data_IF_249720604627
#
_entry.id   IF_249720604627
#
_cell.length_a   1.000
_cell.length_b   1.000
_cell.length_c   1.000
_cell.angle_alpha   90.00
_cell.angle_beta   90.00
_cell.angle_gamma   90.00
#
_symmetry.space_group_name_H-M   'P 1'
#
loop_
_entity.id
_entity.type
_entity.pdbx_description
1 polymer ?
#
# COMPACT_ATOMS: atom_id res chain seq x y z
N UNK A 1 20.55 -8.22 6.33
CA UNK A 1 20.57 -7.04 5.10
C UNK A 1 20.16 -5.74 5.40
N UNK A 2 20.85 -4.74 4.64
CA UNK A 2 21.08 -3.16 5.47
C UNK A 2 19.89 -2.96 4.17
N UNK A 3 18.66 -2.44 4.26
CA UNK A 3 17.72 -1.66 3.37
C UNK A 3 18.04 -0.35 3.26
N UNK A 4 19.09 0.20 2.53
CA UNK A 4 19.80 1.54 2.27
C UNK A 4 18.31 2.46 1.82
N UNK A 5 18.01 3.56 2.76
CA UNK A 5 17.48 4.54 3.19
C UNK A 5 17.06 6.12 2.08
N UNK A 6 18.04 5.83 1.01
CA UNK A 6 18.26 6.97 -0.08
C UNK A 6 18.58 6.03 -1.18
N UNK A 7 17.93 5.35 -1.83
CA UNK A 7 18.05 4.89 -2.95
C UNK A 7 16.73 5.68 -3.63
N UNK A 8 17.53 6.85 -4.58
CA UNK A 8 16.09 7.38 -5.35
C UNK A 8 15.33 6.13 -6.07
N UNK A 9 14.03 6.06 -5.27
CA UNK A 9 13.26 5.01 -6.75
C UNK A 9 13.45 5.46 -7.74
N UNK A 10 14.06 4.28 -8.77
CA UNK A 10 14.25 5.15 -10.31
C UNK A 10 13.00 3.68 -10.93
N UNK A 11 12.35 4.89 -12.21
CA UNK A 11 11.49 4.43 -12.86
C UNK A 11 12.21 4.31 -14.19
N UNK A 12 11.54 4.03 -15.43
CA UNK A 12 12.22 3.77 -16.90
C UNK A 12 10.84 4.94 -17.58
N UNK A 13 11.38 5.92 -18.06
CA UNK A 13 10.64 7.00 -18.70
C UNK A 13 10.20 5.97 -20.13
N UNK A 14 9.30 6.49 -20.79
CA UNK A 14 9.05 5.89 -22.19
C UNK A 14 10.14 5.76 -23.53
N UNK A 15 10.93 6.65 -23.28
CA UNK A 15 12.54 6.35 -24.05
C UNK A 15 13.19 5.35 -23.13
N UNK A 16 12.79 4.48 -22.17
CA UNK A 16 14.30 3.27 -21.55
C UNK A 16 15.23 4.07 -20.80
N UNK A 17 14.72 5.57 -20.43
CA UNK A 17 15.94 6.29 -19.47
C UNK A 17 15.30 6.22 -18.22
N UNK A 18 16.18 6.32 -17.20
CA UNK A 18 16.40 6.07 -15.38
C UNK A 18 15.72 8.24 -15.18
N UNK A 19 14.91 7.46 -14.08
CA UNK A 19 14.55 8.64 -13.52
C UNK A 19 14.02 8.71 -12.02
N UNK A 20 14.24 9.38 -10.87
CA UNK A 20 13.79 9.37 -10.38
C UNK A 20 12.52 9.50 -9.56
N UNK A 21 11.60 8.53 -9.33
CA UNK A 21 10.61 8.77 -9.11
C UNK A 21 9.64 9.25 -7.91
N UNK A 22 8.98 10.45 -8.66
CA UNK A 22 8.27 11.32 -7.25
C UNK A 22 7.15 10.80 -6.85
N UNK A 23 7.38 10.16 -5.42
CA UNK A 23 6.72 9.23 -4.24
C UNK A 23 5.18 10.71 -4.14
N UNK A 24 6.08 12.02 -3.80
CA UNK A 24 5.20 13.01 -2.71
C UNK A 24 4.27 13.53 -4.36
N UNK A 25 4.64 13.59 -5.53
CA UNK A 25 3.11 13.68 -6.62
C UNK A 25 2.31 12.43 -6.18
N UNK A 26 2.83 11.17 -6.52
CA UNK A 26 1.81 9.81 -6.13
C UNK A 26 0.92 9.85 -5.06
N UNK A 27 1.45 10.47 -3.98
CA UNK A 27 0.77 10.28 -2.64
C UNK A 27 -0.27 11.96 -3.31
N UNK A 28 -0.10 13.15 -3.49
CA UNK A 28 -1.06 13.72 -3.80
C UNK A 28 -1.70 13.61 -5.25
N UNK A 29 -1.53 13.08 -5.91
CA UNK A 29 -2.37 12.54 -7.12
C UNK A 29 -4.01 11.71 -6.18
N UNK A 30 -3.18 10.33 -5.37
CA UNK A 30 -4.12 9.94 -4.97
C UNK A 30 -5.15 10.37 -3.91
N UNK A 31 -4.60 11.39 -2.87
CA UNK A 31 -5.42 11.92 -2.10
C UNK A 31 -6.81 12.93 -2.56
N UNK A 32 -6.00 13.02 -3.87
CA UNK A 32 -7.07 13.91 -4.83
C UNK A 32 -8.22 13.44 -5.34
N UNK A 33 -7.66 11.98 -5.94
CA UNK A 33 -8.74 11.16 -6.16
C UNK A 33 -9.65 10.32 -5.18
N UNK A 34 -8.93 10.24 -3.94
CA UNK A 34 -9.95 10.11 -2.83
C UNK A 34 -11.09 10.56 -2.22
N UNK A 35 -10.02 12.09 -2.44
CA UNK A 35 -11.03 13.19 -2.24
C UNK A 35 -11.85 13.47 -2.91
N UNK A 36 -12.25 13.19 -4.76
CA UNK A 36 -13.01 13.40 -5.80
C UNK A 36 -14.18 12.33 -5.57
N UNK A 37 -13.96 11.53 -4.77
CA UNK A 37 -14.97 10.26 -4.61
C UNK A 37 -15.89 10.23 -2.98
N UNK A 38 -15.08 11.19 -2.46
CA UNK A 38 -16.09 11.70 -1.01
C UNK A 38 -15.27 10.75 -0.05
N UNK A 39 -13.91 9.95 -0.02
CA UNK A 39 -13.21 9.98 1.18
C UNK A 39 -12.21 10.25 1.29
N UNK A 40 -12.27 10.23 2.76
CA UNK A 40 -11.46 11.61 3.33
C UNK A 40 -10.68 11.30 4.55
N UNK A 41 -10.55 9.85 4.32
CA UNK A 41 -9.31 9.47 4.92
C UNK A 41 -8.09 9.50 4.45
N UNK A 42 -7.08 10.37 5.45
CA UNK A 42 -6.16 10.69 4.88
C UNK A 42 -4.45 9.46 4.54
N UNK A 43 -4.97 8.85 5.28
CA UNK A 43 -4.46 7.27 5.79
C UNK A 43 -4.24 6.65 4.83
N UNK A 44 -5.35 6.82 3.54
CA UNK A 44 -5.50 5.26 2.62
C UNK A 44 -4.76 5.55 1.32
N UNK A 45 -4.35 6.71 1.18
CA UNK A 45 -3.26 7.15 0.10
C UNK A 45 -1.85 7.06 0.26
N UNK A 46 -1.45 7.58 1.51
CA UNK A 46 -0.36 7.24 2.41
C UNK A 46 -0.33 5.38 2.28
N UNK A 47 -1.06 4.85 2.71
CA UNK A 47 -0.60 3.42 2.82
C UNK A 47 -0.41 2.87 1.00
N UNK A 48 -1.20 3.16 0.32
CA UNK A 48 -1.06 2.77 -1.06
C UNK A 48 0.10 2.95 -1.93
N UNK A 49 0.34 4.54 -1.74
CA UNK A 49 2.08 5.26 -1.91
C UNK A 49 2.60 4.34 -1.54
N UNK A 50 3.15 3.93 0.07
CA UNK A 50 4.26 2.99 0.40
C UNK A 50 4.40 1.37 -0.32
N UNK A 51 2.89 0.91 -0.50
CA UNK A 51 2.89 -0.16 -1.29
C UNK A 51 3.38 -0.53 -2.37
N UNK A 52 3.12 1.06 -3.29
CA UNK A 52 3.74 0.95 -4.44
C UNK A 52 5.75 1.06 -4.56
N UNK A 53 6.13 1.95 -3.24
CA UNK A 53 7.06 2.24 -3.07
C UNK A 53 8.15 1.11 -2.90
N UNK A 54 7.45 0.00 -2.61
CA UNK A 54 8.40 -1.23 -1.40
C UNK A 54 7.95 -2.09 -2.90
N UNK A 55 7.36 -2.23 -4.10
CA UNK A 55 7.09 -2.84 -4.90
C UNK A 55 8.08 -2.46 -6.13
N UNK A 56 8.44 -1.41 -6.06
CA UNK A 56 9.13 -0.60 -7.00
C UNK A 56 10.70 -1.11 -6.52
N UNK A 57 10.86 -0.57 -5.03
CA UNK A 57 12.67 -1.10 -4.88
C UNK A 57 12.30 -2.54 -4.73
N UNK A 58 11.46 -3.29 -4.60
CA UNK A 58 11.46 -5.00 -4.45
C UNK A 58 12.23 -5.30 -5.93
N UNK A 59 11.52 -4.78 -7.31
CA UNK A 59 11.43 -4.68 -8.67
C UNK A 59 13.33 -4.23 -8.91
N UNK A 60 13.71 -3.39 -8.28
CA UNK A 60 14.78 -2.11 -8.40
C UNK A 60 16.23 -3.34 -8.02
N UNK A 61 15.33 -4.13 -6.98
CA UNK A 61 16.78 -5.20 -6.15
C UNK A 61 17.03 -6.30 -7.01
N UNK A 62 15.82 -6.88 -7.09
CA UNK A 62 15.69 -8.05 -7.87
C UNK A 62 16.14 -8.59 -9.36
N UNK A 63 15.84 -7.35 -10.06
CA UNK A 63 16.13 -7.39 -11.47
C UNK A 63 16.65 -6.20 -12.02
N UNK A 64 17.37 -5.50 -10.80
CA UNK A 64 18.10 -4.52 -12.00
C UNK A 64 18.11 -3.86 -12.80
N UNK A 65 16.46 -3.62 -13.07
CA UNK A 65 15.98 -3.17 -13.95
C UNK A 65 14.91 -2.40 -13.46
N UNK A 66 14.54 -0.90 -13.61
CA UNK A 66 13.87 -0.07 -12.86
C UNK A 66 12.31 -0.23 -13.51
N UNK A 67 11.21 -0.42 -12.79
CA UNK A 67 9.79 -0.65 -13.65
C UNK A 67 9.83 0.41 -14.32
N UNK A 68 8.69 0.26 -15.61
CA UNK A 68 8.13 1.52 -16.17
C UNK A 68 7.27 2.35 -15.53
N UNK A 69 7.01 3.55 -15.63
CA UNK A 69 6.26 4.97 -15.34
C UNK A 69 4.68 4.06 -15.43
N UNK A 70 4.42 3.55 -16.48
CA UNK A 70 3.55 2.95 -16.88
C UNK A 70 3.13 1.71 -16.29
N UNK A 71 3.43 0.98 -15.60
CA UNK A 71 3.46 -0.01 -14.68
C UNK A 71 3.33 0.27 -13.59
N UNK A 72 4.01 1.68 -13.02
CA UNK A 72 4.14 2.01 -11.66
C UNK A 72 2.17 2.47 -11.75
N UNK A 73 1.58 3.53 -12.69
CA UNK A 73 -0.09 3.52 -12.18
C UNK A 73 -0.14 2.25 -12.23
N UNK A 74 -0.16 1.31 -13.37
CA UNK A 74 -0.74 0.06 -13.24
C UNK A 74 -0.78 -0.62 -12.03
N UNK A 75 0.14 -0.96 -11.24
CA UNK A 75 0.48 -1.23 -10.11
C UNK A 75 -0.45 -0.64 -9.28
N UNK A 76 -0.51 0.76 -9.17
CA UNK A 76 -1.37 1.90 -8.32
C UNK A 76 -3.22 1.38 -8.77
N UNK A 77 -3.59 1.10 -9.66
CA UNK A 77 -4.85 0.73 -10.19
C UNK A 77 -4.89 -0.54 -9.77
N UNK A 78 -4.21 -1.12 -9.83
CA UNK A 78 -4.15 -2.90 -9.54
C UNK A 78 -4.67 -3.17 -7.87
N UNK A 79 -4.00 -2.15 -7.02
CA UNK A 79 -3.99 -2.08 -5.75
C UNK A 79 -4.84 -1.48 -4.97
N UNK A 80 -5.42 -0.64 -5.82
CA UNK A 80 -7.28 -0.11 -5.83
C UNK A 80 -8.08 -0.74 -5.85
N UNK A 81 -7.74 -1.48 -6.96
CA UNK A 81 -9.17 -2.27 -7.22
C UNK A 81 -8.89 -3.69 -6.27
N UNK A 82 -7.99 -4.55 -5.76
CA UNK A 82 -7.97 -5.24 -4.96
C UNK A 82 -8.22 -4.75 -3.67
N UNK A 83 -7.91 -3.50 -3.51
CA UNK A 83 -8.65 -2.78 -2.36
C UNK A 83 -9.98 -2.74 -1.87
N UNK A 84 -10.82 -2.73 -3.20
CA UNK A 84 -12.22 -2.47 -3.45
C UNK A 84 -12.40 -0.79 -3.62
N UNK A 85 -11.52 -0.02 -4.05
CA UNK A 85 -11.50 1.40 -4.31
C UNK A 85 -11.35 1.51 -5.90
N UNK A 86 -12.19 0.96 -6.55
CA UNK A 86 -12.29 0.77 -7.66
C UNK A 86 -13.16 2.58 -8.83
N UNK A 87 -13.54 2.74 -7.86
CA UNK A 87 -14.15 4.66 -7.74
C UNK A 87 -12.89 5.49 -8.19
N UNK A 88 -11.83 5.31 -7.19
CA UNK A 88 -10.58 5.78 -6.53
C UNK A 88 -10.02 5.66 -7.89
N UNK A 89 -9.40 4.54 -8.33
CA UNK A 89 -8.77 4.21 -9.64
C UNK A 89 -9.13 4.77 -10.37
N UNK A 90 -10.48 4.69 -11.10
CA UNK A 90 -11.02 5.52 -12.43
C UNK A 90 -10.81 6.98 -12.18
N UNK A 91 -11.18 7.47 -10.93
CA UNK A 91 -10.34 9.19 -10.53
C UNK A 91 -9.22 9.10 -11.03
N UNK A 92 -8.50 8.37 -10.42
CA UNK A 92 -7.15 8.22 -10.33
C UNK A 92 -6.35 8.01 -11.74
N UNK A 93 -7.03 7.28 -12.74
CA UNK A 93 -6.44 7.36 -14.14
C UNK A 93 -6.87 8.39 -14.75
N UNK A 94 -8.40 9.13 -14.60
CA UNK A 94 -8.38 10.22 -15.12
C UNK A 94 -7.84 11.26 -14.86
N UNK A 95 -6.91 11.48 -13.77
CA UNK A 95 -6.15 12.50 -13.40
C UNK A 95 -4.15 12.51 -14.55
N UNK A 96 -4.09 11.27 -14.31
CA UNK A 96 -3.17 10.78 -15.09
C UNK A 96 -3.23 10.90 -16.70
N UNK A 97 -4.23 11.18 -16.94
CA UNK A 97 -4.51 10.65 -18.53
C UNK A 97 -4.67 9.36 -19.35
N UNK A 98 -4.38 8.30 -18.21
CA UNK A 98 -4.35 7.03 -17.70
C UNK A 98 -5.69 6.58 -18.47
N UNK A 99 -5.97 5.78 -20.18
CA UNK A 99 -6.75 5.16 -20.64
C UNK A 99 -7.29 4.28 -19.60
N UNK A 100 -8.94 4.08 -18.56
CA UNK A 100 -9.21 3.47 -17.14
C UNK A 100 -9.24 2.03 -18.14
N UNK A 101 -9.65 1.74 -19.34
CA UNK A 101 -9.75 0.75 -20.30
C UNK A 101 -8.18 0.08 -20.86
N UNK A 102 -7.49 0.75 -20.95
CA UNK A 102 -5.91 -0.14 -21.69
C UNK A 102 -5.72 -0.86 -20.59
N UNK A 103 -5.77 -0.71 -19.34
CA UNK A 103 -5.33 -2.83 -18.46
C UNK A 103 -6.07 -3.22 -18.48
N UNK A 104 -7.57 -3.26 -19.07
CA UNK A 104 -8.50 -4.35 -19.14
C UNK A 104 -8.13 -4.71 -20.54
N UNK A 105 -8.20 -4.04 -21.68
CA UNK A 105 -8.23 -4.27 -22.98
C UNK A 105 -6.62 -5.07 -23.57
N UNK A 106 -5.87 -4.73 -22.45
CA UNK A 106 -4.47 -5.87 -22.70
C UNK A 106 -4.87 -7.12 -22.39
N UNK A 107 -5.81 -7.11 -21.64
CA UNK A 107 -5.86 -8.62 -20.88
C UNK A 107 -7.26 -9.31 -21.09
N UNK A 108 -7.89 -8.54 -21.80
CA UNK A 108 -9.47 -8.60 -22.44
C UNK A 108 -9.60 -8.93 -24.08
N UNK A 109 -9.27 -10.41 -24.38
CA UNK A 109 -9.51 -11.53 -25.69
C UNK A 109 -10.89 -11.34 -26.21
N UNK A 110 -11.44 -11.51 -27.74
CA UNK A 110 -12.33 -11.86 -28.01
C UNK A 110 -13.14 -13.56 -27.06
N UNK A 111 -14.29 -13.07 -26.66
CA UNK A 111 -14.77 -14.51 -26.83
C UNK A 111 -15.26 -15.49 -27.43
N UNK A 112 -14.33 -16.49 -27.12
CA UNK A 112 -14.38 -17.83 -28.34
C UNK A 112 -14.36 -18.83 -28.24
N UNK A 113 -15.39 -19.85 -27.93
CA UNK A 113 -15.64 -21.06 -28.03
C UNK A 113 -14.32 -22.00 -27.64
N UNK A 114 -13.54 -21.74 -28.36
CA UNK A 114 -12.09 -22.82 -28.65
C UNK A 114 -11.42 -21.91 -27.85
N UNK A 115 -11.14 -20.98 -27.83
CA UNK A 115 -10.42 -20.00 -26.61
C UNK A 115 -10.57 -20.65 -25.31
N UNK A 116 -12.02 -20.18 -24.58
CA UNK A 116 -12.51 -20.66 -23.39
C UNK A 116 -12.13 -22.64 -23.36
N UNK A 117 -12.45 -23.34 -24.25
CA UNK A 117 -12.11 -25.15 -24.05
C UNK A 117 -10.64 -24.76 -23.99
N UNK A 118 -9.77 -24.25 -24.79
CA UNK A 118 -8.21 -24.28 -24.62
C UNK A 118 -7.37 -23.91 -23.14
N UNK A 119 -8.40 -22.67 -22.88
CA UNK A 119 -7.54 -22.59 -21.53
C UNK A 119 -8.07 -23.13 -20.48
N UNK A 120 -9.73 -23.93 -20.65
CA UNK A 120 -10.17 -24.38 -18.93
C UNK A 120 -9.32 -25.94 -19.35
N UNK A 121 -9.03 -26.80 -20.31
CA UNK A 121 -8.16 -27.97 -20.57
C UNK A 121 -6.42 -27.06 -19.95
N UNK A 122 -5.82 -26.68 -20.26
CA UNK A 122 -5.15 -25.96 -19.34
C UNK A 122 -4.61 -26.02 -18.08
N UNK A 123 -5.74 -25.37 -17.92
CA UNK A 123 -6.13 -24.72 -16.32
C UNK A 123 -7.04 -25.52 -15.72
N UNK A 124 -7.85 -27.31 -15.40
CA UNK A 124 -7.78 -27.79 -14.88
C UNK A 124 -8.11 -29.17 -14.92
N UNK A 125 -7.56 -29.83 -14.19
CA UNK A 125 -7.24 -31.83 -13.77
C UNK A 125 -8.73 -32.37 -14.48
N UNK A 126 -9.28 -32.09 -15.45
CA UNK A 126 -11.00 -32.51 -15.22
C UNK A 126 -10.91 -33.45 -16.82
N UNK A 127 -11.71 -34.70 -16.69
CA UNK A 127 -11.88 -35.40 -17.92
C UNK A 127 -13.05 -34.58 -19.35
N UNK A 128 -12.52 -35.13 -20.02
CA UNK A 128 -12.67 -34.04 -21.32
C UNK A 128 -13.97 -34.01 -21.36
N UNK A 129 -14.91 -35.31 -21.54
CA UNK A 129 -16.25 -34.63 -21.50
C UNK A 129 -16.87 -33.92 -20.57
N UNK A 130 -16.16 -33.37 -19.03
CA UNK A 130 -16.86 -32.65 -18.41
C UNK A 130 -16.39 -31.34 -18.25
N UNK A 131 -15.02 -31.06 -19.09
CA UNK A 131 -14.47 -30.16 -19.85
C UNK A 131 -15.36 -29.27 -21.02
N UNK A 132 -15.50 -29.81 -21.89
CA UNK A 132 -16.47 -29.80 -22.41
C UNK A 132 -17.82 -29.33 -22.51
N UNK A 133 -18.25 -29.96 -21.37
CA UNK A 133 -19.93 -29.26 -20.40
C UNK A 133 -19.13 -27.70 -19.69
N UNK A 134 -18.67 -28.10 -19.29
CA UNK A 134 -18.21 -26.84 -18.53
C UNK A 134 -17.77 -25.54 -19.82
N UNK A 135 -17.12 -25.95 -20.44
CA UNK A 135 -16.36 -24.76 -21.66
C UNK A 135 -17.78 -24.45 -22.06
N UNK A 136 -18.98 -24.90 -22.87
CA UNK A 136 -20.15 -24.79 -23.44
C UNK A 136 -21.05 -23.84 -22.25
N UNK A 137 -20.96 -24.66 -21.01
CA UNK A 137 -21.77 -23.58 -19.87
C UNK A 137 -21.02 -22.14 -20.04
N UNK A 138 -20.24 -22.37 -19.73
CA UNK A 138 -18.75 -20.99 -19.83
C UNK A 138 -19.58 -20.48 -21.06
N UNK A 139 -19.69 -20.76 -22.15
CA UNK A 139 -19.84 -19.73 -23.39
C UNK A 139 -20.86 -19.11 -23.69
N UNK A 140 -22.23 -20.61 -23.60
CA UNK A 140 -23.64 -19.68 -23.15
C UNK A 140 -23.83 -18.64 -21.97
N UNK A 141 -23.47 -18.53 -20.82
CA UNK A 141 -23.35 -17.61 -19.72
C UNK A 141 -22.93 -16.30 -20.42
N UNK A 142 -21.54 -16.27 -21.12
CA UNK A 142 -20.86 -15.33 -21.31
C UNK A 142 -21.84 -14.93 -22.54
N UNK A 143 -22.35 -15.56 -23.47
CA UNK A 143 -22.51 -14.76 -24.87
C UNK A 143 -24.69 -14.41 -23.98
N UNK A 144 -25.06 -14.88 -23.46
CA UNK A 144 -26.64 -14.35 -22.84
C UNK A 144 -26.03 -13.08 -21.78
N UNK A 145 -25.20 -12.54 -21.18
CA UNK A 145 -24.61 -11.68 -20.61
C UNK A 145 -24.24 -10.40 -21.68
N UNK A 146 -23.54 -10.86 -23.23
CA UNK A 146 -23.33 -10.60 -23.91
C UNK A 146 -21.87 -9.66 -23.97
N UNK A 147 -20.99 -10.32 -23.45
CA UNK A 147 -19.92 -10.21 -23.29
C UNK A 147 -19.65 -10.30 -24.90
N UNK A 148 -18.63 -9.51 -25.00
CA UNK A 148 -17.89 -9.75 -26.40
C UNK A 148 -16.21 -10.02 -26.41
N UNK A 149 -15.45 -9.20 -25.03
CA UNK A 149 -14.40 -9.20 -25.14
C UNK A 149 -14.52 -9.78 -23.25
N UNK A 150 -13.13 -10.83 -22.92
CA UNK A 150 -13.38 -11.14 -21.79
C UNK A 150 -11.86 -11.80 -21.17
N UNK A 151 -11.77 -11.59 -19.89
CA UNK A 151 -9.90 -12.03 -19.90
C UNK A 151 -9.71 -13.48 -19.26
N UNK A 152 -9.24 -13.88 -19.17
CA UNK A 152 -8.40 -15.19 -18.77
C UNK A 152 -8.92 -15.74 -17.29
N UNK A 153 -8.70 -15.01 -16.52
CA UNK A 153 -8.89 -15.08 -15.15
C UNK A 153 -10.36 -14.99 -14.79
N UNK A 154 -11.73 -13.85 -15.44
CA UNK A 154 -12.82 -14.45 -15.51
C UNK A 154 -13.07 -15.96 -15.84
N UNK A 155 -12.76 -16.19 -17.24
CA UNK A 155 -13.08 -17.40 -17.40
C UNK A 155 -12.92 -18.53 -16.70
N UNK A 156 -11.54 -18.79 -16.08
CA UNK A 156 -11.57 -19.49 -14.64
C UNK A 156 -12.33 -19.23 -13.74
N UNK A 157 -12.44 -18.24 -13.07
CA UNK A 157 -13.85 -18.14 -12.02
C UNK A 157 -15.34 -18.53 -12.30
N UNK A 158 -15.82 -17.52 -13.37
CA UNK A 158 -17.00 -18.31 -14.21
C UNK A 158 -16.88 -20.24 -14.10
N UNK A 159 -15.49 -20.93 -14.63
CA UNK A 159 -15.87 -21.99 -14.54
C UNK A 159 -15.60 -22.71 -13.55
N UNK A 160 -14.91 -22.15 -12.52
CA UNK A 160 -15.02 -22.50 -10.81
C UNK A 160 -16.66 -22.38 -10.16
N UNK A 161 -16.70 -21.49 -10.74
CA UNK A 161 -18.63 -21.00 -9.94
C UNK A 161 -19.70 -22.04 -10.73
N UNK A 162 -19.21 -22.67 -12.14
CA UNK A 162 -20.43 -23.65 -12.81
C UNK A 162 -19.83 -24.52 -11.80
N UNK A 163 -18.69 -25.32 -12.07
CA UNK A 163 -18.40 -26.84 -11.07
C UNK A 163 -18.91 -26.96 -10.06
N UNK A 164 -18.83 -25.64 -8.94
CA UNK A 164 -19.11 -25.52 -7.44
C UNK A 164 -20.85 -25.34 -7.66
N UNK A 165 -21.66 -24.82 -8.55
CA UNK A 165 -23.11 -24.64 -8.37
C UNK A 165 -23.91 -25.42 -9.42
N UNK A 166 -23.64 -26.03 -9.93
CA UNK A 166 -23.92 -26.88 -10.83
C UNK A 166 -25.20 -26.06 -11.76
N UNK A 167 -26.00 -26.85 -12.73
CA UNK A 167 -26.90 -26.34 -13.55
C UNK A 167 -27.94 -25.13 -12.68
N UNK A 168 -28.59 -24.33 -12.81
CA UNK A 168 -29.01 -23.47 -12.07
C UNK A 168 -30.48 -23.65 -12.05
N UNK A 169 -30.59 -24.59 -11.60
CA UNK A 169 -32.19 -24.55 -11.12
C UNK A 169 -32.97 -23.28 -11.10
N UNK A 170 -33.69 -22.98 -12.24
CA UNK A 170 -34.64 -22.07 -12.20
C UNK A 170 -35.67 -21.78 -11.28
N UNK A 171 -35.65 -21.20 -10.19
CA UNK A 171 -36.58 -21.61 -8.76
C UNK A 171 -35.80 -21.33 -7.37
N UNK A 172 -35.57 -20.13 -7.14
CA UNK A 172 -34.84 -19.73 -6.21
C UNK A 172 -35.51 -18.17 -5.36
N UNK A 173 -36.38 -18.23 -4.84
CA UNK A 173 -36.62 -16.76 -4.22
C UNK A 173 -35.93 -15.72 -4.00
N UNK A 174 -35.71 -14.71 -4.64
CA UNK A 174 -34.92 -13.33 -4.35
C UNK A 174 -35.30 -13.12 -3.12
N UNK A 175 -33.98 -12.92 -1.97
CA UNK A 175 -34.16 -13.10 -1.18
C UNK A 175 -32.60 -12.83 -0.30
N UNK A 176 -32.14 -12.40 0.26
CA UNK A 176 -30.85 -11.60 0.69
C UNK A 176 -29.63 -11.48 -0.22
N UNK A 177 -29.44 -10.35 -0.62
CA UNK A 177 -27.82 -10.03 -1.39
C UNK A 177 -26.77 -10.32 -0.06
N UNK A 178 -25.98 -11.27 -0.66
CA UNK A 178 -25.04 -11.74 0.42
C UNK A 178 -24.76 -10.42 0.39
N UNK A 179 -23.74 -9.83 2.04
CA UNK A 179 -23.86 -8.82 3.05
C UNK A 179 -22.95 -8.05 1.94
N UNK A 180 -23.41 -6.61 1.85
CA UNK A 180 -22.14 -5.81 0.80
C UNK A 180 -20.40 -5.96 1.77
N UNK A 181 -19.59 -6.42 0.70
CA UNK A 181 -18.59 -6.37 0.79
C UNK A 181 -17.85 -5.32 1.75
N UNK A 182 -17.52 -6.06 3.15
CA UNK A 182 -17.33 -4.93 4.22
C UNK A 182 -16.03 -4.20 3.45
N UNK A 183 -15.90 -2.86 3.27
CA UNK A 183 -14.38 -2.31 3.25
C UNK A 183 -13.71 -2.59 4.17
N UNK A 184 -12.66 -2.95 3.68
CA UNK A 184 -11.04 -3.21 4.03
C UNK A 184 -11.23 -3.05 5.96
N UNK A 185 -11.52 -3.93 6.70
CA UNK A 185 -11.40 -4.20 7.55
C UNK A 185 -10.60 -3.75 8.60
N UNK A 186 -10.64 -2.45 9.17
CA UNK A 186 -9.57 -2.02 10.11
C UNK A 186 -9.39 -2.89 11.38
N UNK A 187 -8.59 -3.43 11.36
CA UNK A 187 -8.11 -4.77 12.87
C UNK A 187 -8.23 -4.40 14.48
N UNK A 188 -7.57 -2.67 14.55
CA UNK A 188 -7.54 -1.93 15.72
C UNK A 188 -7.64 -0.65 15.43
N UNK A 189 -8.19 0.26 15.78
CA UNK A 189 -8.55 1.67 16.08
C UNK A 189 -7.19 2.46 17.11
N UNK A 190 -7.00 3.29 16.56
CA UNK A 190 -5.88 4.16 17.46
C UNK A 190 -6.02 3.85 18.80
N UNK A 191 -7.16 4.80 19.67
CA UNK A 191 -7.50 4.79 20.53
C UNK A 191 -7.00 2.80 21.42
N UNK A 192 -7.26 1.94 20.60
CA UNK A 192 -6.87 0.69 21.34
C UNK A 192 -5.47 0.28 21.64
N UNK A 193 -4.58 1.01 20.98
CA UNK A 193 -3.17 1.05 21.24
C UNK A 193 -2.56 1.65 22.66
N UNK A 194 -3.37 2.64 22.86
CA UNK A 194 -2.63 3.73 24.38
C UNK A 194 -2.93 2.65 25.04
N UNK A 195 -3.75 1.90 25.83
CA UNK A 195 -3.77 1.10 26.33
C UNK A 195 -2.79 0.07 27.33
N UNK A 196 -1.85 -0.06 25.41
CA UNK A 196 -0.87 -1.45 25.37
C UNK A 196 0.44 -0.55 25.71
N UNK A 197 0.50 0.44 25.57
CA UNK A 197 1.67 1.13 25.25
C UNK A 197 2.53 1.60 26.99
N UNK A 198 3.59 1.83 27.32
CA UNK A 198 3.69 2.32 28.10
C UNK A 198 3.49 4.17 28.60
N UNK A 199 4.00 4.56 29.35
CA UNK A 199 3.23 5.86 29.97
C UNK A 199 4.50 6.97 29.15
N UNK A 200 5.49 6.58 28.93
CA UNK A 200 6.21 7.56 28.24
C UNK A 200 5.64 7.27 26.65
N UNK A 201 5.37 6.44 25.68
CA UNK A 201 5.49 5.79 24.36
C UNK A 201 3.64 6.37 23.93
N UNK A 202 3.04 6.86 25.62
CA UNK A 202 1.55 7.11 25.37
C UNK A 202 1.36 8.59 25.76
N UNK A 203 2.12 9.49 26.26
CA UNK A 203 2.73 10.89 26.65
C UNK A 203 2.83 11.34 24.84
N UNK A 204 3.88 10.39 23.84
CA UNK A 204 4.48 10.55 22.84
C UNK A 204 2.89 10.72 21.41
N UNK A 205 1.99 9.81 21.93
CA UNK A 205 0.12 9.47 21.47
C UNK A 205 -0.17 10.51 21.25
N UNK A 206 -0.48 10.98 23.00
CA UNK A 206 -1.35 12.16 23.29
C UNK A 206 -0.83 13.65 22.71
N UNK A 207 0.26 13.80 22.24
CA UNK A 207 0.76 14.61 22.19
C UNK A 207 0.68 14.76 20.22
N UNK A 208 0.21 14.25 19.88
CA UNK A 208 0.39 13.81 18.23
C UNK A 208 1.64 12.99 17.54
N UNK A 209 2.68 13.76 18.65
CA UNK A 209 4.20 13.22 18.42
C UNK A 209 3.93 11.79 17.43
N UNK A 210 3.39 10.95 17.77
CA UNK A 210 3.67 9.42 17.77
C UNK A 210 2.03 9.26 17.20
N UNK A 211 2.13 7.99 16.32
CA UNK A 211 0.62 8.00 15.48
C UNK A 211 0.96 6.55 15.07
N UNK A 212 -0.30 6.03 15.75
CA UNK A 212 0.08 4.66 14.78
C UNK A 212 -1.16 4.45 13.86
N UNK A 213 -0.93 4.34 12.40
CA UNK A 213 -1.46 4.31 11.64
C UNK A 213 -2.37 2.85 11.45
N UNK A 214 -4.13 2.50 10.60
CA UNK A 214 -4.32 1.49 10.95
C UNK A 214 -4.10 0.11 10.44
N UNK A 215 -4.16 -0.95 11.00
CA UNK A 215 -3.76 -2.23 10.18
C UNK A 215 -5.20 -2.71 9.53
N UNK A 216 -4.60 -3.05 8.26
CA UNK A 216 -5.42 -3.44 7.21
C UNK A 216 -5.07 -4.74 6.55
N UNK A 217 -6.29 -5.95 6.60
CA UNK A 217 -5.93 -7.10 5.93
C UNK A 217 -5.70 -7.08 4.80
N UNK A 218 -5.83 -6.11 3.64
CA UNK A 218 -5.05 -6.08 2.97
C UNK A 218 -4.11 -5.56 2.48
N UNK A 219 -3.55 -4.94 3.32
CA UNK A 219 -1.82 -4.51 3.61
C UNK A 219 -2.01 -5.22 4.83
N UNK A 220 -1.45 -6.21 4.98
CA UNK A 220 -0.57 -6.71 6.47
C UNK A 220 0.68 -6.42 6.70
N UNK A 221 0.82 -4.40 7.37
CA UNK A 221 1.78 -4.00 7.48
C UNK A 221 1.88 -3.04 8.92
N UNK A 222 2.42 -3.32 10.00
CA UNK A 222 2.79 -2.30 10.87
C UNK A 222 3.16 -1.10 10.60
N UNK A 223 2.76 0.59 10.47
CA UNK A 223 3.31 1.24 10.46
C UNK A 223 2.97 2.80 11.70
N UNK A 224 4.09 3.68 11.79
CA UNK A 224 3.76 4.23 12.48
C UNK A 224 4.43 6.05 12.09
N UNK A 225 3.26 6.86 12.40
CA UNK A 225 4.18 8.31 11.85
C UNK A 225 4.41 8.82 13.14
N UNK A 226 5.65 9.44 12.60
CA UNK A 226 6.29 10.18 13.72
C UNK A 226 6.89 11.57 13.35
N UNK A 227 5.81 12.70 14.39
CA UNK A 227 6.06 13.87 13.93
C UNK A 227 7.00 14.71 14.81
N UNK A 228 8.02 14.95 14.53
CA UNK A 228 9.43 15.39 15.19
C UNK A 228 8.71 17.07 15.34
N UNK A 229 7.81 17.59 15.05
CA UNK A 229 7.28 19.26 14.81
C UNK A 229 6.85 19.28 16.31
N UNK A 230 5.76 17.78 16.41
CA UNK A 230 4.88 17.87 17.36
C UNK A 230 5.58 17.44 18.51
N UNK A 231 6.52 16.81 18.71
CA UNK A 231 7.55 16.44 19.76
C UNK A 231 8.43 17.30 20.12
N UNK A 232 8.44 18.35 19.70
CA UNK A 232 9.22 19.20 19.82
C UNK A 232 8.06 20.39 20.51
N UNK A 233 6.95 20.85 20.08
CA UNK A 233 6.38 21.99 20.29
C UNK A 233 5.74 21.68 21.77
N UNK A 234 5.91 20.25 22.04
CA UNK A 234 5.30 19.38 23.54
C UNK A 234 6.61 19.60 24.70
N UNK A 235 7.78 20.26 24.08
CA UNK A 235 8.98 20.82 25.22
C UNK A 235 8.72 21.93 25.20
N UNK A 236 8.17 22.15 26.19
CA UNK A 236 7.59 23.79 26.72
C UNK A 236 9.13 25.03 26.20
N UNK A 237 9.05 25.80 25.10
CA UNK A 237 9.99 27.04 25.56
C UNK A 237 11.01 26.66 24.81
N UNK A 238 11.56 25.60 24.46
CA UNK A 238 12.91 24.91 24.26
C UNK A 238 13.73 25.91 23.16
N UNK A 239 14.61 26.32 23.28
CA UNK A 239 15.53 26.83 22.04
C UNK A 239 15.72 25.57 21.44
N UNK A 240 15.37 25.81 20.35
CA UNK A 240 16.00 24.39 19.07
C UNK A 240 17.25 24.70 18.37
N UNK A 241 18.21 23.77 19.30
CA UNK A 241 19.46 23.25 18.69
C UNK A 241 19.98 21.78 18.29
N UNK A 242 20.66 22.06 17.60
CA UNK A 242 20.95 20.45 17.15
C UNK A 242 20.83 19.78 17.91
N UNK A 243 21.68 19.73 19.53
CA UNK A 243 21.87 18.60 20.07
C UNK A 243 20.06 18.49 21.36
N UNK A 244 19.57 19.74 20.80
CA UNK A 244 18.03 19.64 21.44
C UNK A 244 17.12 18.30 20.70
N UNK A 245 17.11 18.83 18.77
CA UNK A 245 16.64 17.69 18.07
C UNK A 245 17.21 16.40 18.75
N UNK A 246 18.46 16.03 18.38
CA UNK A 246 19.08 14.69 18.84
C UNK A 246 18.47 13.92 20.05
N UNK A 247 18.51 14.87 20.97
CA UNK A 247 17.97 14.34 22.52
C UNK A 247 16.78 14.28 22.39
N UNK A 248 16.13 14.88 21.42
CA UNK A 248 14.32 14.65 21.32
C UNK A 248 13.47 13.36 20.57
N UNK A 249 14.72 13.12 19.58
CA UNK A 249 14.48 12.33 18.79
C UNK A 249 14.73 10.76 19.55
N UNK A 250 15.37 10.33 19.78
CA UNK A 250 16.19 8.81 20.31
C UNK A 250 15.14 8.55 21.57
N UNK A 251 14.62 9.13 21.86
CA UNK A 251 13.01 8.36 23.03
C UNK A 251 12.48 8.73 22.14
N UNK A 252 12.16 9.41 20.92
CA UNK A 252 10.90 9.02 20.29
C UNK A 252 10.88 7.67 19.62
N UNK A 253 12.24 7.17 18.82
CA UNK A 253 12.74 6.34 18.37
C UNK A 253 12.38 5.12 19.17
N UNK A 254 12.89 5.21 20.16
CA UNK A 254 12.08 3.65 21.13
C UNK A 254 10.97 4.02 21.36
N UNK A 255 10.11 5.21 21.01
CA UNK A 255 8.82 5.16 21.55
C UNK A 255 8.27 4.05 20.21
N UNK A 256 8.33 4.98 19.16
CA UNK A 256 8.12 3.85 17.73
C UNK A 256 8.44 2.76 17.73
N UNK A 257 9.38 2.07 17.93
CA UNK A 257 9.31 0.90 18.02
C UNK A 257 8.78 -0.27 19.18
N UNK A 258 8.51 0.46 20.13
CA UNK A 258 8.00 0.03 21.21
C UNK A 258 6.30 -0.65 20.59
N UNK A 259 6.00 0.69 19.79
CA UNK A 259 4.94 0.94 19.66
C UNK A 259 4.30 -0.69 18.24
N UNK A 260 5.56 -0.42 17.06
CA UNK A 260 5.75 -1.03 16.10
C UNK A 260 5.85 -2.52 16.57
N UNK A 261 6.54 -3.00 17.54
CA UNK A 261 6.50 -4.76 18.73
C UNK A 261 4.94 -5.02 18.41
N UNK A 262 4.03 -4.13 19.51
CA UNK A 262 2.95 -4.49 19.75
C UNK A 262 1.84 -4.36 18.59
N UNK A 263 1.81 -3.72 17.50
CA UNK A 263 1.24 -4.18 16.37
C UNK A 263 1.50 -5.06 15.61
N UNK A 264 2.74 -5.67 15.44
CA UNK A 264 3.26 -6.95 14.60
C UNK A 264 2.86 -8.44 15.57
N UNK A 265 2.58 -8.15 17.19
CA UNK A 265 1.96 -9.11 17.71
C UNK A 265 1.16 -9.31 17.37
N UNK A 266 0.08 -8.38 17.36
CA UNK A 266 -1.48 -7.95 17.00
C UNK A 266 -1.65 -8.40 15.47
N UNK A 267 -0.70 -8.43 14.41
CA UNK A 267 -0.79 -8.60 13.06
C UNK A 267 -0.58 -10.21 13.05
N UNK A 268 0.57 -10.61 13.65
CA UNK A 268 0.74 -11.87 13.68
C UNK A 268 -0.77 -12.99 14.73
N UNK A 269 -0.50 -12.30 15.41
CA UNK A 269 -1.69 -13.26 15.64
C UNK A 269 -3.17 -13.67 14.73
N UNK A 270 -3.17 -12.48 13.85
CA UNK A 270 -4.30 -12.61 13.20
C UNK A 270 -4.08 -12.95 11.81
N UNK A 271 -2.87 -12.66 11.15
CA UNK A 271 -2.68 -13.19 9.80
C UNK A 271 -0.76 -13.55 10.24
N UNK A 272 -1.00 -15.03 10.64
CA UNK A 272 0.46 -15.77 10.79
C UNK A 272 1.31 -15.91 9.29
N UNK A 273 1.19 -16.19 8.07
CA UNK A 273 1.72 -15.93 7.21
C UNK A 273 2.44 -14.63 6.96
N UNK A 274 2.11 -13.57 7.72
CA UNK A 274 2.89 -12.43 7.66
C UNK A 274 4.00 -12.14 7.98
N UNK A 275 4.24 -12.56 8.93
CA UNK A 275 5.69 -12.59 9.70
C UNK A 275 7.28 -12.22 9.17
N UNK A 276 7.24 -12.29 8.13
CA UNK A 276 8.43 -11.49 7.55
C UNK A 276 8.11 -10.39 7.02
N UNK A 277 6.74 -9.47 6.92
CA UNK A 277 6.61 -8.29 6.52
C UNK A 277 7.21 -7.26 6.84
N UNK A 278 8.26 -6.41 6.17
CA UNK A 278 8.38 -5.11 6.74
C UNK A 278 7.50 -4.20 7.45
N UNK A 279 7.78 -2.97 8.73
CA UNK A 279 7.25 -2.65 8.96
C UNK A 279 7.77 -1.08 8.96
N UNK A 280 7.01 0.21 8.91
CA UNK A 280 7.29 1.29 8.14
C UNK A 280 7.45 2.19 9.47
N UNK A 281 8.48 3.35 9.60
CA UNK A 281 8.27 4.74 10.30
C UNK A 281 8.75 5.67 9.63
N UNK A 282 6.99 6.47 9.14
CA UNK A 282 7.03 7.67 8.37
C UNK A 282 7.24 8.45 9.43
N UNK A 283 8.46 9.40 9.02
CA UNK A 283 8.47 11.22 9.65
C UNK A 283 8.02 12.15 8.68
N UNK A 284 6.13 12.26 8.64
CA UNK A 284 6.08 13.79 8.17
C UNK A 284 6.03 14.67 8.47
N UNK A 285 6.69 15.43 7.44
CA UNK A 285 7.08 16.65 7.47
C UNK A 285 8.11 17.18 7.97
N UNK A 286 9.22 16.20 7.69
CA UNK A 286 10.15 16.25 8.48
C UNK A 286 11.40 16.91 7.56
N UNK A 287 11.65 17.11 6.61
CA UNK A 287 12.27 18.45 5.44
C UNK A 287 11.64 19.68 5.79
N UNK A 288 10.38 19.87 5.76
CA UNK A 288 9.65 20.88 6.10
C UNK A 288 10.15 21.51 7.28
N UNK A 289 9.67 20.75 8.42
CA UNK A 289 10.26 21.29 9.98
C UNK A 289 12.06 21.84 9.72
N UNK A 290 12.97 20.75 8.94
CA UNK A 290 14.44 20.87 9.38
C UNK A 290 14.63 22.55 8.87
N UNK A 291 13.80 22.51 7.48
CA UNK A 291 13.69 24.11 6.92
C UNK A 291 13.17 25.27 7.58
N UNK A 292 12.23 25.07 8.34
CA UNK A 292 11.62 26.06 9.15
C UNK A 292 12.41 26.40 10.38
N UNK A 293 13.09 25.80 11.09
CA UNK A 293 13.61 24.74 12.53
C UNK A 293 14.79 25.81 12.64
N UNK A 294 15.76 25.22 11.14
CA UNK A 294 16.83 25.96 10.96
C UNK A 294 16.90 27.24 10.10
N UNK A 295 16.21 27.90 9.63
CA UNK A 295 16.10 28.78 8.52
C UNK A 295 17.22 30.01 9.03
N UNK A 296 17.51 30.21 9.92
CA UNK A 296 18.87 31.09 10.06
C UNK A 296 20.06 30.66 9.36
N UNK A 297 20.36 29.36 9.73
CA UNK A 297 21.69 28.54 9.22
C UNK A 297 21.62 28.44 7.96
N UNK A 298 22.98 28.20 7.53
CA UNK A 298 23.53 27.90 6.00
C UNK A 298 22.98 26.85 4.85
N UNK A 299 22.86 26.61 4.25
CA UNK A 299 22.34 25.69 3.55
C UNK A 299 23.22 24.38 3.61
N UNK A 300 24.14 24.22 3.99
CA UNK A 300 25.55 23.40 4.35
C UNK A 300 25.21 23.17 5.55
N UNK A 301 24.97 23.82 6.17
CA UNK A 301 24.56 23.31 7.78
C UNK A 301 23.56 22.41 7.91
N UNK A 302 22.31 23.16 6.96
CA UNK A 302 21.03 22.44 7.11
C UNK A 302 21.54 20.55 6.79
N UNK A 303 22.23 20.46 5.32
CA UNK A 303 22.50 19.51 4.54
C UNK A 303 23.29 18.73 5.77
N UNK A 304 24.22 19.13 6.52
CA UNK A 304 24.85 18.29 7.40
C UNK A 304 23.89 18.14 8.68
N UNK A 305 23.01 18.66 9.67
CA UNK A 305 21.90 18.38 10.26
C UNK A 305 20.79 17.15 9.53
N UNK A 306 20.51 17.23 8.86
CA UNK A 306 19.48 16.29 8.39
C UNK A 306 20.20 14.77 7.44
N UNK A 307 21.85 15.06 7.34
CA UNK A 307 22.26 13.86 7.36
C UNK A 307 22.62 13.24 8.41
N UNK A 308 23.04 13.77 9.59
CA UNK A 308 23.37 13.31 10.95
C UNK A 308 21.98 12.67 11.74
N UNK A 309 20.86 13.75 11.44
CA UNK A 309 20.03 13.66 11.68
C UNK A 309 19.26 11.78 11.35
N UNK A 310 19.64 11.70 9.91
CA UNK A 310 18.84 10.53 9.15
C UNK A 310 20.28 8.98 9.32
N UNK A 311 21.48 9.01 9.80
CA UNK A 311 22.36 8.36 10.47
C UNK A 311 21.83 7.62 11.76
N UNK A 312 21.79 9.20 12.86
CA UNK A 312 20.77 8.73 13.51
C UNK A 312 19.78 7.78 13.72
N UNK A 313 18.54 8.03 13.16
CA UNK A 313 17.66 7.41 12.78
C UNK A 313 17.71 6.35 12.42
N UNK A 314 18.73 5.86 11.44
CA UNK A 314 18.91 4.67 11.12
C UNK A 314 19.80 3.70 12.20
N UNK A 315 20.51 4.38 12.70
CA UNK A 315 20.97 3.72 13.87
C UNK A 315 20.09 3.03 15.53
N UNK A 316 19.32 4.24 15.65
CA UNK A 316 18.13 4.11 16.70
C UNK A 316 16.95 3.00 16.36
N UNK A 317 16.88 3.26 14.69
CA UNK A 317 15.35 2.43 14.52
C UNK A 317 15.78 1.26 14.05
N UNK A 318 16.54 0.98 12.44
CA UNK A 318 16.54 0.07 11.50
C UNK A 318 17.76 -0.80 12.11
N UNK A 319 18.59 -0.65 13.01
CA UNK A 319 19.86 -1.55 13.19
C UNK A 319 19.21 -2.26 14.43
N UNK A 320 18.33 -1.50 15.61
CA UNK A 320 18.07 -1.60 16.74
C UNK A 320 16.43 -2.67 16.49
N UNK A 321 15.98 -2.41 15.34
CA UNK A 321 14.30 -3.85 15.01
C UNK A 321 14.84 -4.98 15.07
N UNK A 322 13.97 -5.64 15.58
CA UNK A 322 13.84 -7.14 15.42
C UNK A 322 13.92 -7.56 14.33
N UNK A 323 13.25 -6.84 13.48
CA UNK A 323 12.41 -7.46 11.68
C UNK A 323 12.79 -5.98 11.14
N UNK A 324 12.33 -6.50 9.37
CA UNK A 324 12.76 -5.87 8.50
C UNK A 324 12.16 -4.21 8.93
N UNK A 325 12.37 -3.02 9.11
CA UNK A 325 12.44 -1.81 9.45
C UNK A 325 12.52 -1.00 7.86
N UNK A 326 11.67 -0.59 7.39
CA UNK A 326 11.44 0.94 6.33
C UNK A 326 11.44 2.18 7.23
N UNK A 327 12.37 3.06 7.05
CA UNK A 327 12.10 4.39 7.48
C UNK A 327 11.91 5.58 6.27
N UNK A 328 11.15 6.40 6.08
CA UNK A 328 10.22 7.58 5.29
C UNK A 328 10.74 8.47 5.54
N UNK A 329 11.44 9.37 5.48
CA UNK A 329 11.93 10.97 5.67
C UNK A 329 11.22 11.87 4.99
N UNK A 330 10.10 12.45 4.74
CA UNK A 330 9.38 13.87 4.18
C UNK A 330 9.21 14.62 4.48
#
# INVERSE_FOLDING_TARGET
MIRLTTSNLLVTDDQGRKQSFDTDLLRRDLRQAFRAVGVTEDWLAEHIALTVEERIRSANDEQHCPMAGPEVDKLVCTVLGAAGYNDVASEFSRLRDIDPLSHYRETMQPCSPERISALLRRSFPLAEAQLQSISNQCADILRQHAFSLVSDRFICELAIHVIHRGPTQAGGTPGVPPAAATPATVLSDTSAWRTRVCPTTGAYMDSAALRALPLSTIFPRARVAVDIASAFAAQDGGWLSELSLFSTVRPLCSAALELLMIMRDELQAQLPNCADAPSHVIFPGCKSFLESAFSTSKRRERLIIARDLHELLQAALVEKAPFPLLLSMR
#
